data_IF_230857666527
#
_entry.id   IF_230857666527
#
_cell.length_a   1.000
_cell.length_b   1.000
_cell.length_c   1.000
_cell.angle_alpha   90.00
_cell.angle_beta   90.00
_cell.angle_gamma   90.00
#
_symmetry.space_group_name_H-M   'P 1'
#
loop_
_entity.id
_entity.type
_entity.pdbx_description
1 polymer ?
#
# COMPACT_ATOMS: atom_id res chain seq x y z
N UNK A 1 -46.55 11.79 -7.88
CA UNK A 1 -44.90 12.38 -7.95
C UNK A 1 -44.08 12.56 -6.86
N UNK A 2 -43.67 10.99 -6.38
CA UNK A 2 -43.01 11.21 -5.45
C UNK A 2 -41.57 9.82 -5.47
N UNK A 3 -40.18 10.40 -5.82
CA UNK A 3 -39.29 9.72 -5.80
C UNK A 3 -37.92 10.92 -5.04
N UNK A 4 -38.12 12.06 -5.00
CA UNK A 4 -37.38 12.82 -4.98
C UNK A 4 -36.82 13.16 -3.49
N UNK A 5 -37.76 12.62 -2.30
CA UNK A 5 -37.52 12.71 -0.96
C UNK A 5 -37.20 11.63 -0.08
N UNK A 6 -36.70 10.49 -1.12
CA UNK A 6 -36.26 9.38 -0.60
C UNK A 6 -34.57 9.27 -0.60
N UNK A 7 -34.41 10.21 -1.34
CA UNK A 7 -32.60 10.36 -1.39
C UNK A 7 -31.95 11.02 -0.83
N UNK A 8 -32.53 12.14 -0.35
CA UNK A 8 -32.14 12.47 0.22
C UNK A 8 -31.77 12.72 1.94
N UNK A 9 -32.38 11.74 2.40
CA UNK A 9 -32.92 10.79 3.92
C UNK A 9 -31.43 9.66 4.54
N UNK A 10 -30.78 9.42 3.39
CA UNK A 10 -29.98 8.11 3.95
C UNK A 10 -28.75 9.15 3.77
N UNK A 11 -28.56 10.27 3.69
CA UNK A 11 -26.66 11.01 3.69
C UNK A 11 -26.41 11.52 5.27
N UNK A 12 -27.08 12.25 5.64
CA UNK A 12 -27.09 13.09 6.52
C UNK A 12 -27.66 12.76 7.92
N UNK A 13 -27.26 11.81 8.80
CA UNK A 13 -28.10 12.02 10.24
C UNK A 13 -27.90 13.74 11.06
N UNK A 14 -27.18 14.70 10.68
CA UNK A 14 -27.16 16.35 11.15
C UNK A 14 -27.83 17.26 10.31
N UNK A 15 -28.51 16.75 8.99
CA UNK A 15 -29.22 17.13 7.71
C UNK A 15 -30.82 17.71 8.34
N UNK A 16 -30.98 16.59 8.82
CA UNK A 16 -32.51 16.80 9.18
C UNK A 16 -33.16 18.18 10.06
N UNK A 17 -32.26 18.29 10.38
CA UNK A 17 -32.74 20.22 11.39
C UNK A 17 -32.59 20.90 10.22
N UNK A 18 -31.35 20.91 9.43
CA UNK A 18 -31.66 22.05 8.03
C UNK A 18 -32.87 21.97 7.65
N UNK A 19 -33.11 20.87 6.76
CA UNK A 19 -33.81 20.68 5.95
C UNK A 19 -35.26 21.00 6.60
N UNK A 20 -35.42 20.79 7.68
CA UNK A 20 -36.77 21.07 8.31
C UNK A 20 -36.74 23.06 8.60
N UNK A 21 -36.13 23.13 8.99
CA UNK A 21 -35.77 24.56 8.91
C UNK A 21 -35.98 25.05 7.96
N UNK A 22 -35.42 24.82 6.92
CA UNK A 22 -35.81 25.57 5.29
C UNK A 22 -37.50 25.25 4.97
N UNK A 23 -37.93 24.03 4.99
CA UNK A 23 -38.89 23.73 4.80
C UNK A 23 -39.84 25.12 5.91
N UNK A 24 -39.86 24.87 6.36
CA UNK A 24 -41.06 25.36 7.81
C UNK A 24 -40.54 27.20 7.36
N UNK A 25 -39.27 27.93 7.26
CA UNK A 25 -38.84 29.22 7.18
C UNK A 25 -39.53 29.45 5.10
N UNK A 26 -39.74 28.57 4.65
CA UNK A 26 -40.09 28.93 2.72
C UNK A 26 -41.48 29.15 3.07
N UNK A 27 -42.27 28.73 3.55
CA UNK A 27 -43.51 29.20 4.18
C UNK A 27 -44.11 30.52 4.37
N UNK A 28 -42.54 31.16 5.15
CA UNK A 28 -42.80 32.64 5.63
C UNK A 28 -42.17 33.61 4.80
N UNK A 29 -41.07 33.31 4.01
CA UNK A 29 -40.39 34.74 3.78
C UNK A 29 -39.88 34.49 1.82
N UNK A 30 -40.08 33.69 1.24
CA UNK A 30 -39.59 33.49 0.24
C UNK A 30 -38.21 33.26 -0.45
N UNK A 31 -37.31 33.64 0.59
CA UNK A 31 -35.74 33.83 0.20
C UNK A 31 -34.58 32.42 0.62
N UNK A 32 -34.76 31.26 -0.35
CA UNK A 32 -34.30 29.84 0.00
C UNK A 32 -33.16 30.17 -0.32
N UNK A 33 -32.51 31.25 -1.20
CA UNK A 33 -31.22 30.94 -2.15
C UNK A 33 -30.12 30.97 -1.04
N UNK A 34 -30.03 32.02 -0.03
CA UNK A 34 -28.77 32.90 0.63
C UNK A 34 -28.68 31.42 1.61
N UNK A 35 -29.62 30.31 2.14
CA UNK A 35 -30.04 29.20 3.21
C UNK A 35 -29.07 28.41 2.55
N UNK A 36 -29.46 28.04 1.04
CA UNK A 36 -29.21 26.89 0.16
C UNK A 36 -27.56 27.00 -0.19
N UNK A 37 -26.71 28.30 -0.74
CA UNK A 37 -25.83 28.82 -0.57
C UNK A 37 -25.25 28.07 0.43
N UNK A 38 -25.38 28.79 1.58
CA UNK A 38 -24.55 28.62 2.76
C UNK A 38 -24.57 27.03 2.99
N UNK A 39 -25.23 25.75 2.75
CA UNK A 39 -26.12 24.65 3.19
C UNK A 39 -24.46 24.06 2.18
N UNK A 40 -24.47 24.46 0.48
CA UNK A 40 -23.59 23.92 0.27
C UNK A 40 -22.28 24.05 0.40
N UNK A 41 -21.63 25.74 0.95
CA UNK A 41 -20.84 25.80 1.09
C UNK A 41 -20.05 25.12 2.55
N UNK A 42 -21.30 24.79 3.74
CA UNK A 42 -20.80 23.83 5.03
C UNK A 42 -20.67 22.49 4.81
N UNK A 43 -21.33 21.62 3.46
CA UNK A 43 -21.09 20.50 2.83
C UNK A 43 -19.72 20.51 2.11
N UNK A 44 -19.73 21.92 1.20
CA UNK A 44 -18.20 21.47 0.95
C UNK A 44 -16.90 21.93 1.70
N UNK A 45 -16.79 22.62 3.06
CA UNK A 45 -16.09 22.38 3.91
C UNK A 45 -16.05 21.11 4.95
N UNK A 46 -17.37 20.72 4.89
CA UNK A 46 -17.38 19.07 6.15
C UNK A 46 -16.24 18.19 5.19
N UNK A 47 -16.94 17.92 3.73
CA UNK A 47 -16.20 17.15 2.62
C UNK A 47 -14.84 17.42 2.58
N UNK A 48 -14.02 18.99 2.29
CA UNK A 48 -12.89 19.19 2.79
C UNK A 48 -11.79 18.40 3.57
N UNK A 49 -12.76 18.78 4.90
CA UNK A 49 -12.30 18.74 5.76
C UNK A 49 -12.27 17.02 6.29
N UNK A 50 -12.70 16.19 5.44
CA UNK A 50 -12.95 14.85 5.71
C UNK A 50 -11.88 14.37 4.45
N UNK A 51 -11.77 14.96 3.49
CA UNK A 51 -10.69 14.29 2.12
C UNK A 51 -9.20 14.66 3.36
N UNK A 52 -9.10 15.82 4.33
CA UNK A 52 -8.17 15.73 5.08
C UNK A 52 -7.53 14.89 5.79
N UNK A 53 -8.84 14.80 6.27
CA UNK A 53 -8.50 13.48 7.67
C UNK A 53 -8.17 12.34 6.86
N UNK A 54 -8.54 11.52 5.51
CA UNK A 54 -8.53 10.64 5.30
C UNK A 54 -7.19 10.56 4.37
N UNK A 55 -6.33 11.48 3.66
CA UNK A 55 -5.26 12.17 3.69
C UNK A 55 -4.46 11.68 4.43
N UNK A 56 -4.49 12.40 5.60
CA UNK A 56 -3.29 12.17 6.71
C UNK A 56 -3.26 10.62 7.14
N UNK A 57 -4.58 9.85 6.66
CA UNK A 57 -4.53 8.80 7.72
C UNK A 57 -3.62 7.76 6.34
N UNK A 58 -4.28 8.05 5.65
CA UNK A 58 -3.00 6.87 4.44
C UNK A 58 -1.76 7.36 4.46
N UNK A 59 -1.31 8.83 4.67
CA UNK A 59 0.25 8.67 4.89
C UNK A 59 1.00 8.26 6.02
N UNK A 60 -0.23 8.21 7.59
CA UNK A 60 0.42 7.86 8.71
C UNK A 60 0.22 6.41 8.38
N UNK A 61 -0.53 5.30 7.84
CA UNK A 61 -0.39 3.90 7.45
C UNK A 61 0.90 4.01 6.50
N UNK A 62 1.12 4.66 5.42
CA UNK A 62 2.56 4.76 4.39
C UNK A 62 3.60 4.85 5.31
N UNK A 63 3.83 5.74 6.25
CA UNK A 63 4.96 5.88 6.89
C UNK A 63 5.40 4.90 7.95
N UNK A 64 4.43 4.45 8.97
CA UNK A 64 4.35 3.54 9.56
C UNK A 64 4.74 2.02 8.51
N UNK A 65 3.62 1.45 7.47
CA UNK A 65 4.20 0.63 6.98
C UNK A 65 5.87 0.63 6.43
N UNK A 66 6.02 1.85 5.93
CA UNK A 66 7.54 1.72 5.98
C UNK A 66 8.49 1.36 6.84
N UNK A 67 8.40 2.32 8.18
CA UNK A 67 9.30 2.02 9.20
C UNK A 67 8.85 0.49 9.89
N UNK A 68 7.83 -0.24 9.66
CA UNK A 68 7.88 -1.49 9.87
C UNK A 68 8.49 -2.45 8.88
N UNK A 69 8.36 -2.25 7.76
CA UNK A 69 9.31 -3.00 6.05
C UNK A 69 10.25 -2.92 6.64
N UNK A 70 11.25 -1.70 6.98
CA UNK A 70 12.79 -1.62 7.62
C UNK A 70 13.02 -2.05 8.20
N UNK A 71 12.34 -2.35 9.52
CA UNK A 71 12.78 -2.87 10.98
C UNK A 71 12.93 -4.06 10.65
N UNK A 72 11.40 -4.72 10.19
CA UNK A 72 11.71 -6.21 10.00
C UNK A 72 12.46 -6.57 9.14
N UNK A 73 12.06 -6.26 7.99
CA UNK A 73 13.61 -6.79 7.13
C UNK A 73 14.90 -6.63 7.11
N UNK A 74 15.16 -6.05 7.96
CA UNK A 74 16.89 -5.73 8.25
C UNK A 74 16.81 -7.15 9.41
N UNK A 75 15.74 -7.13 10.35
CA UNK A 75 15.78 -8.43 11.47
C UNK A 75 15.52 -9.39 10.42
N UNK A 76 14.89 -9.88 9.51
CA UNK A 76 14.64 -10.77 8.76
C UNK A 76 15.87 -11.45 8.61
N UNK A 77 16.82 -10.63 8.13
CA UNK A 77 18.10 -11.45 7.40
C UNK A 77 18.62 -12.19 8.60
N UNK A 78 18.62 -11.88 9.83
CA UNK A 78 19.48 -12.82 10.38
C UNK A 78 18.72 -13.83 11.29
N UNK A 79 17.02 -13.88 10.62
CA UNK A 79 16.10 -15.15 11.37
C UNK A 79 16.65 -16.18 11.18
N UNK A 80 16.93 -16.52 9.46
CA UNK A 80 17.29 -17.91 9.41
C UNK A 80 18.47 -18.50 10.31
N UNK A 81 19.76 -17.39 10.93
CA UNK A 81 20.98 -17.76 11.50
C UNK A 81 20.28 -18.22 13.13
N UNK A 82 19.36 -17.58 13.45
CA UNK A 82 18.73 -17.40 14.81
C UNK A 82 17.71 -18.85 14.91
N UNK A 83 17.27 -19.22 14.01
CA UNK A 83 16.56 -20.08 13.76
C UNK A 83 16.76 -21.41 13.75
N UNK A 84 18.00 -21.28 14.25
CA UNK A 84 19.29 -22.66 13.86
C UNK A 84 18.86 -23.63 12.56
N UNK A 85 19.12 -22.75 11.29
CA UNK A 85 19.15 -23.16 10.15
C UNK A 85 17.86 -23.72 9.90
N UNK A 86 16.45 -23.43 10.51
CA UNK A 86 15.38 -24.07 10.40
C UNK A 86 14.63 -24.16 8.98
N UNK A 87 14.47 -25.33 8.23
CA UNK A 87 13.54 -25.23 6.76
C UNK A 87 13.01 -24.19 6.80
N UNK A 88 11.71 -24.81 7.59
CA UNK A 88 10.47 -23.46 7.62
C UNK A 88 10.80 -21.95 7.57
N UNK A 89 12.08 -21.88 8.64
CA UNK A 89 12.19 -20.47 8.75
C UNK A 89 13.27 -20.55 6.90
N UNK A 90 14.04 -20.76 6.50
CA UNK A 90 14.08 -20.42 5.07
C UNK A 90 13.41 -20.42 3.97
N UNK A 91 12.19 -20.48 4.04
CA UNK A 91 10.91 -20.32 2.64
C UNK A 91 10.78 -18.98 3.06
N UNK A 92 10.81 -18.29 4.20
CA UNK A 92 10.56 -17.00 4.18
C UNK A 92 11.77 -16.45 4.76
N UNK A 93 12.47 -16.41 5.10
CA UNK A 93 13.76 -15.50 5.12
C UNK A 93 15.11 -15.70 4.24
N UNK A 94 15.95 -14.80 4.27
CA UNK A 94 17.01 -15.49 3.40
C UNK A 94 17.81 -16.74 4.19
N UNK A 95 18.34 -17.41 2.86
CA UNK A 95 19.32 -18.64 3.59
C UNK A 95 20.38 -18.69 2.85
N UNK A 96 20.83 -17.53 2.17
CA UNK A 96 22.26 -17.07 1.47
C UNK A 96 22.40 -15.76 0.90
N UNK A 97 23.08 -15.35 0.93
CA UNK A 97 23.28 -13.57 0.02
C UNK A 97 22.71 -13.66 -1.10
N UNK A 98 22.12 -14.44 -1.94
CA UNK A 98 21.73 -14.30 -3.40
C UNK A 98 20.89 -13.34 -3.29
N UNK A 99 21.19 -12.63 -4.82
CA UNK A 99 20.05 -11.27 -4.88
C UNK A 99 18.38 -11.77 -4.59
N UNK A 100 17.99 -12.73 -5.14
CA UNK A 100 16.92 -13.38 -5.23
C UNK A 100 16.28 -13.73 -3.68
N UNK A 101 17.33 -14.26 -3.12
CA UNK A 101 17.21 -14.15 -1.18
C UNK A 101 16.87 -12.75 -0.49
N UNK A 102 17.09 -11.77 -0.84
CA UNK A 102 17.40 -10.47 -0.59
C UNK A 102 15.88 -9.80 -0.93
N UNK A 103 15.48 -9.88 -2.07
CA UNK A 103 14.07 -9.87 -2.90
C UNK A 103 13.01 -10.09 -1.10
N UNK A 104 13.29 -11.22 -0.05
CA UNK A 104 12.20 -11.55 0.39
C UNK A 104 12.59 -11.36 1.65
N UNK A 105 13.25 -10.00 1.82
CA UNK A 105 13.27 -9.50 2.84
C UNK A 105 12.50 -7.68 2.82
N UNK A 106 12.13 -7.36 1.77
CA UNK A 106 11.09 -6.66 1.18
C UNK A 106 9.69 -7.39 1.49
N UNK A 107 9.84 -8.93 0.25
CA UNK A 107 8.46 -9.04 0.11
C UNK A 107 7.32 -9.73 0.99
N UNK A 108 8.24 -10.46 2.03
CA UNK A 108 7.31 -11.31 3.11
C UNK A 108 6.71 -10.14 4.06
N UNK A 109 7.76 -8.83 4.42
CA UNK A 109 7.44 -8.14 5.71
C UNK A 109 6.28 -7.18 4.98
N UNK A 110 6.13 -6.86 3.85
CA UNK A 110 5.26 -5.48 2.79
C UNK A 110 3.95 -6.48 2.92
N UNK A 111 4.27 -7.54 1.98
CA UNK A 111 3.06 -8.68 2.36
C UNK A 111 1.87 -8.44 3.85
N UNK A 112 2.87 -9.57 4.77
CA UNK A 112 2.22 -9.26 6.08
C UNK A 112 1.80 -7.94 6.57
N UNK A 113 2.55 -6.66 6.50
CA UNK A 113 1.72 -5.50 6.75
C UNK A 113 0.53 -5.51 6.04
N UNK A 114 0.57 -5.40 4.70
CA UNK A 114 -0.52 -5.61 3.50
C UNK A 114 -1.97 -6.21 4.30
N UNK A 115 -1.30 -7.49 4.90
CA UNK A 115 -2.56 -8.54 5.46
C UNK A 115 -2.93 -8.07 6.50
N UNK A 116 -2.46 -7.26 7.25
CA UNK A 116 -2.91 -6.99 8.77
C UNK A 116 -3.50 -5.19 8.19
N UNK A 117 -3.31 -4.81 7.20
CA UNK A 117 -3.60 -3.14 7.00
C UNK A 117 -4.88 -2.90 6.27
N UNK A 118 -4.80 -3.96 4.93
CA UNK A 118 -5.43 -3.43 4.19
C UNK A 118 -7.01 -4.02 4.17
N UNK A 119 -7.06 -4.90 5.31
CA UNK A 119 -8.91 -5.11 5.90
C UNK A 119 -9.47 -4.05 6.51
N UNK A 120 -8.81 -3.05 7.23
CA UNK A 120 -9.14 -1.71 7.72
C UNK A 120 -9.10 -0.65 6.95
N UNK A 121 -8.10 -0.33 5.94
CA UNK A 121 -8.16 0.59 4.83
C UNK A 121 -9.31 0.48 3.71
N UNK A 122 -9.11 -0.74 3.50
CA UNK A 122 -10.73 -0.95 2.63
C UNK A 122 -12.18 -0.38 2.45
N UNK A 123 -12.66 -0.14 3.49
CA UNK A 123 -13.55 0.88 3.76
C UNK A 123 -13.39 2.52 3.11
N UNK A 124 -12.28 2.57 3.10
CA UNK A 124 -12.06 4.21 2.58
C UNK A 124 -11.19 4.33 1.51
N UNK A 125 -10.34 3.03 1.12
CA UNK A 125 -9.75 2.87 -0.06
C UNK A 125 -9.82 2.01 -1.27
N UNK A 126 -10.90 1.73 -1.54
CA UNK A 126 -11.54 0.34 -2.31
C UNK A 126 -10.53 -0.37 -3.48
N UNK A 127 -9.41 0.59 -3.72
CA UNK A 127 -7.78 0.19 -4.93
C UNK A 127 -6.91 -0.16 -3.45
N UNK A 128 -7.14 -0.65 -2.34
CA UNK A 128 -6.00 -0.45 -1.23
C UNK A 128 -5.38 -2.00 -1.18
N UNK A 129 -6.00 -3.03 -1.71
CA UNK A 129 -5.00 -4.18 -1.95
C UNK A 129 -4.72 -4.23 -3.20
N UNK A 130 -5.23 -3.60 -4.16
CA UNK A 130 -4.39 -3.49 -5.70
C UNK A 130 -3.15 -2.82 -5.70
N UNK A 131 -3.53 -1.62 -4.82
CA UNK A 131 -2.25 -0.50 -4.74
C UNK A 131 -0.76 -1.55 -3.50
N UNK A 132 -0.95 -2.19 -2.66
CA UNK A 132 -0.19 -3.25 -1.77
C UNK A 132 0.07 -4.19 -2.94
N UNK A 133 -0.41 -4.76 -3.47
CA UNK A 133 0.14 -5.91 -4.51
C UNK A 133 1.01 -5.10 -5.59
N UNK A 134 0.78 -3.75 -6.12
CA UNK A 134 1.59 -3.33 -6.76
C UNK A 134 2.91 -2.76 -6.43
N UNK A 135 2.21 -2.23 -5.51
CA UNK A 135 3.95 -1.74 -4.43
C UNK A 135 4.63 -2.64 -4.22
N UNK A 136 4.29 -4.29 -3.49
CA UNK A 136 4.91 -4.94 -3.30
C UNK A 136 5.84 -5.77 -4.50
N UNK A 137 5.45 -5.94 -5.58
CA UNK A 137 6.12 -5.99 -6.83
C UNK A 137 6.60 -5.14 -7.39
N UNK A 138 6.41 -3.72 -7.27
CA UNK A 138 7.59 -3.10 -7.80
C UNK A 138 8.58 -2.62 -7.01
N UNK A 139 8.80 -2.53 -6.06
CA UNK A 139 9.72 -2.52 -4.56
C UNK A 139 10.14 -3.51 -4.49
N UNK A 140 9.78 -5.42 -5.17
CA UNK A 140 10.65 -6.38 -4.90
C UNK A 140 11.67 -6.49 -5.93
N UNK A 141 10.69 -6.06 -7.34
CA UNK A 141 11.75 -5.70 -8.48
C UNK A 141 12.90 -4.56 -8.83
N UNK A 142 12.35 -4.04 -7.72
CA UNK A 142 13.26 -2.56 -7.83
C UNK A 142 14.98 -2.97 -7.41
N UNK A 143 14.67 -4.29 -5.94
CA UNK A 143 16.33 -4.77 -5.25
C UNK A 143 17.05 -5.08 -6.89
N UNK A 144 16.67 -6.31 -7.48
CA UNK A 144 17.72 -6.87 -8.62
C UNK A 144 18.23 -5.45 -9.56
N UNK A 145 17.01 -4.63 -9.70
CA UNK A 145 17.13 -3.76 -10.91
C UNK A 145 18.42 -2.72 -10.11
N UNK A 146 18.21 -1.89 -9.41
CA UNK A 146 19.00 -1.44 -8.30
C UNK A 146 20.70 -1.83 -8.16
N UNK A 147 20.23 -3.05 -7.91
CA UNK A 147 21.80 -3.58 -7.08
C UNK A 147 22.58 -4.02 -8.49
N UNK A 148 22.07 -4.84 -9.83
CA UNK A 148 22.55 -4.98 -11.05
C UNK A 148 23.14 -3.65 -11.87
N UNK A 149 22.18 -2.70 -11.57
CA UNK A 149 22.74 -1.83 -11.94
C UNK A 149 23.99 -1.17 -11.34
N UNK A 150 24.05 -0.78 -9.93
CA UNK A 150 25.47 0.05 -9.72
C UNK A 150 26.96 -1.09 -9.19
N UNK A 151 26.30 -2.26 -9.06
CA UNK A 151 27.54 -3.57 -9.80
C UNK A 151 27.70 -3.44 -11.01
N UNK A 152 26.95 -3.25 -11.79
CA UNK A 152 27.27 -3.16 -13.07
C UNK A 152 28.23 -2.51 -13.58
N UNK A 153 27.96 -1.05 -13.19
CA UNK A 153 28.44 0.47 -13.39
C UNK A 153 30.14 0.14 -12.42
N UNK A 154 30.36 -0.30 -11.47
CA UNK A 154 31.30 -0.17 -10.51
C UNK A 154 32.44 -1.55 -10.77
N UNK A 155 31.63 -2.56 -10.98
CA UNK A 155 32.31 -4.00 -10.98
C UNK A 155 32.23 -4.87 -10.09
N UNK A 156 31.94 -4.04 -8.85
CA UNK A 156 32.02 -4.72 -7.68
C UNK A 156 30.43 -4.54 -6.40
N UNK A 157 30.19 -5.37 -5.30
CA UNK A 157 29.40 -4.62 -4.59
C UNK A 157 30.06 -3.98 -3.30
N UNK A 158 29.01 -2.98 -2.95
CA UNK A 158 29.14 -1.99 -1.40
C UNK A 158 28.07 -2.38 -1.02
N UNK A 159 28.82 -2.78 0.26
CA UNK A 159 27.62 -3.07 1.88
C UNK A 159 27.22 -2.05 1.68
N UNK A 160 27.28 -0.47 1.84
CA UNK A 160 26.30 0.24 2.14
C UNK A 160 25.57 0.58 0.60
N UNK A 161 25.82 0.44 -0.32
CA UNK A 161 24.79 0.54 -1.17
C UNK A 161 24.14 -0.75 -1.13
N UNK A 162 24.42 -1.95 -1.53
CA UNK A 162 23.24 -2.72 -0.99
C UNK A 162 22.24 -2.77 0.18
N UNK A 163 22.57 -1.76 1.58
CA UNK A 163 21.87 -0.99 2.39
C UNK A 163 20.74 -0.37 1.67
N UNK A 164 21.92 0.54 0.97
CA UNK A 164 20.97 1.77 0.06
C UNK A 164 19.96 1.17 -0.46
N UNK A 165 19.89 -0.02 -1.66
CA UNK A 165 19.22 -0.48 -2.80
C UNK A 165 18.08 -1.18 -1.53
N UNK A 166 18.31 -1.94 -0.19
CA UNK A 166 17.29 -1.68 0.04
C UNK A 166 16.02 -0.88 0.65
N UNK A 167 16.37 0.15 1.35
CA UNK A 167 15.77 1.34 1.82
C UNK A 167 15.00 2.38 0.69
N UNK A 168 15.77 2.13 -0.48
CA UNK A 168 15.20 3.19 -1.72
C UNK A 168 14.30 2.27 -2.24
N UNK A 169 14.31 0.49 -2.18
CA UNK A 169 13.00 -0.36 -2.97
C UNK A 169 11.79 -0.21 -2.14
N UNK A 170 12.11 -0.18 -0.70
CA UNK A 170 11.04 0.39 0.29
C UNK A 170 10.06 1.44 0.41
N UNK A 171 11.13 2.42 0.20
CA UNK A 171 10.47 3.99 -0.34
C UNK A 171 9.95 3.91 -1.18
N UNK A 172 10.13 3.55 -2.41
CA UNK A 172 9.50 3.12 -3.82
C UNK A 172 8.11 2.45 -4.06
N UNK A 173 8.52 1.21 -2.99
CA UNK A 173 7.24 0.59 -2.85
C UNK A 173 5.84 1.21 -1.89
N UNK A 174 6.17 1.60 -1.03
CA UNK A 174 5.27 2.79 -0.19
C UNK A 174 4.89 3.66 -0.79
N UNK A 175 5.88 4.64 -1.51
CA UNK A 175 5.64 5.54 -2.27
C UNK A 175 4.30 5.35 -3.72
N UNK A 176 4.46 4.39 -4.12
CA UNK A 176 3.48 3.61 -5.34
C UNK A 176 2.42 3.01 -4.65
N UNK A 177 2.12 2.79 -3.69
CA UNK A 177 0.97 2.15 -2.83
C UNK A 177 0.38 3.67 -2.60
N UNK A 178 1.06 4.47 -1.84
CA UNK A 178 -0.01 5.86 -1.62
C UNK A 178 -0.38 6.58 -2.84
N UNK A 179 0.41 6.84 -3.71
CA UNK A 179 -0.03 6.93 -5.43
C UNK A 179 -1.03 6.46 -5.20
N UNK A 180 -1.22 5.09 -5.91
CA UNK A 180 -2.59 4.53 -6.28
C UNK A 180 -3.76 3.97 -5.34
N UNK A 181 -3.48 4.37 -4.07
CA UNK A 181 -4.65 4.12 -3.07
C UNK A 181 -5.20 5.51 -3.42
N UNK A 182 -4.72 6.76 -3.65
CA UNK A 182 -4.75 7.85 -3.91
C UNK A 182 -5.80 7.97 -5.45
N UNK A 183 -5.49 7.59 -6.21
CA UNK A 183 -6.31 7.55 -7.93
C UNK A 183 -6.78 6.97 -8.25
N UNK A 184 -6.54 5.94 -7.63
CA UNK A 184 -8.09 4.28 -7.45
C UNK A 184 -7.90 3.97 -9.14
N UNK A 185 -7.02 3.75 -9.88
CA UNK A 185 -6.67 3.85 -11.19
C UNK A 185 -8.13 2.73 -11.82
N UNK A 186 -9.20 3.06 -12.32
CA UNK A 186 -9.85 1.65 -12.68
C UNK A 186 -9.19 0.93 -13.88
N UNK A 187 -9.07 -0.27 -13.12
CA UNK A 187 -8.39 -1.27 -14.52
C UNK A 187 -8.65 -2.54 -14.44
N UNK A 188 -8.96 -3.23 -15.36
CA UNK A 188 -8.91 -4.17 -15.37
C UNK A 188 -8.06 -5.10 -15.01
N UNK A 189 -6.55 -4.89 -14.56
CA UNK A 189 -5.85 -5.56 -14.68
C UNK A 189 -5.59 -5.82 -13.08
N UNK A 190 -6.61 -5.23 -11.94
CA UNK A 190 -6.59 -5.06 -10.64
C UNK A 190 -5.92 -6.76 -10.19
N UNK A 191 -6.88 -7.61 -10.62
CA UNK A 191 -6.49 -8.67 -10.44
C UNK A 191 -5.28 -9.24 -10.89
N UNK A 192 -4.75 -9.35 -12.18
CA UNK A 192 -3.41 -9.53 -11.99
C UNK A 192 -2.18 -9.61 -11.32
N UNK A 193 -1.93 -7.84 -11.06
CA UNK A 193 -1.28 -7.50 -9.98
C UNK A 193 -1.37 -8.60 -8.53
N UNK A 194 -2.57 -8.76 -7.70
CA UNK A 194 -2.75 -9.78 -6.92
C UNK A 194 -2.39 -11.33 -6.89
N UNK A 195 -2.39 -11.73 -8.55
CA UNK A 195 -2.46 -12.96 -8.00
C UNK A 195 -0.89 -13.39 -9.60
N UNK A 196 0.15 -11.96 -9.41
CA UNK A 196 1.50 -12.11 -9.70
C UNK A 196 2.38 -12.19 -8.42
N UNK A 197 1.51 -11.29 -7.50
CA UNK A 197 1.80 -11.41 -6.05
C UNK A 197 2.26 -12.69 -5.15
N UNK A 198 0.72 -13.22 -5.56
CA UNK A 198 0.66 -14.91 -5.56
C UNK A 198 1.57 -15.42 -5.76
N UNK A 199 1.87 -15.79 -6.75
CA UNK A 199 2.64 -16.51 -7.68
C UNK A 199 3.84 -16.32 -7.47
N UNK A 200 4.45 -15.11 -7.00
CA UNK A 200 6.04 -14.71 -6.78
C UNK A 200 6.36 -15.33 -5.47
N UNK A 201 5.30 -15.19 -4.35
CA UNK A 201 5.12 -15.59 -3.07
C UNK A 201 5.28 -17.45 -3.31
N UNK A 202 4.72 -18.12 -4.38
CA UNK A 202 4.99 -19.65 -4.54
C UNK A 202 6.35 -20.06 -5.41
N UNK A 203 6.51 -18.55 -6.02
CA UNK A 203 8.07 -18.37 -6.60
C UNK A 203 8.73 -18.51 -5.69
N UNK A 204 9.08 -17.54 -4.45
CA UNK A 204 9.60 -17.69 -3.68
C UNK A 204 10.31 -19.15 -2.55
N UNK A 205 8.85 -19.68 -2.26
CA UNK A 205 9.02 -20.79 -1.73
C UNK A 205 9.65 -21.91 -2.40
N UNK A 206 8.98 -22.42 -3.62
CA UNK A 206 9.78 -23.12 -4.35
C UNK A 206 11.38 -23.43 -4.55
N UNK A 207 11.71 -21.77 -5.30
CA UNK A 207 13.00 -21.81 -5.60
C UNK A 207 13.96 -21.32 -4.46
N UNK A 208 13.35 -21.50 -3.37
CA UNK A 208 14.43 -21.93 -1.78
C UNK A 208 14.75 -23.60 -1.78
N UNK A 209 13.97 -24.03 -2.62
CA UNK A 209 14.20 -25.74 -2.25
C UNK A 209 14.87 -25.89 -3.45
N UNK A 210 14.66 -25.32 -4.62
CA UNK A 210 15.11 -25.39 -6.05
C UNK A 210 15.60 -24.86 -6.80
N UNK A 211 16.91 -23.85 -6.09
CA UNK A 211 17.70 -22.61 -6.71
C UNK A 211 17.89 -23.23 -8.84
N UNK A 212 17.23 -22.17 -9.04
CA UNK A 212 17.68 -22.26 -10.78
C UNK A 212 19.71 -21.57 -10.59
N UNK A 213 20.15 -22.59 -11.59
CA UNK A 213 21.57 -22.04 -12.20
C UNK A 213 21.48 -20.87 -12.72
N UNK A 214 21.06 -19.50 -12.63
CA UNK A 214 21.19 -18.13 -12.65
C UNK A 214 21.64 -17.41 -11.98
N UNK A 215 22.69 -16.37 -12.21
CA UNK A 215 23.30 -15.41 -11.64
C UNK A 215 22.61 -14.65 -10.42
N UNK A 216 20.72 -14.50 -10.36
CA UNK A 216 20.35 -14.03 -9.47
C UNK A 216 19.77 -15.27 -8.37
N UNK A 217 20.72 -16.26 -8.65
CA UNK A 217 20.36 -17.33 -7.57
C UNK A 217 22.15 -17.67 -6.57
N UNK A 218 22.67 -16.85 -7.32
CA UNK A 218 24.23 -17.20 -6.88
C UNK A 218 24.77 -16.13 -6.13
N UNK A 219 25.30 -16.44 -5.26
CA UNK A 219 25.95 -15.01 -4.29
C UNK A 219 26.87 -14.11 -4.99
N UNK A 220 26.85 -12.57 -5.03
CA UNK A 220 27.54 -11.72 -5.39
C UNK A 220 29.19 -12.16 -5.91
N UNK A 221 29.70 -12.20 -6.53
CA UNK A 221 31.31 -11.91 -6.18
C UNK A 221 32.13 -10.85 -5.71
#
# INVERSE_FOLDING_TARGET
MRPAEDFLIIQLSNSRIFLHVCITEHLISGDCSVYYLVYRYILMLGAKDTEVRILKQLKIYTITGTVFVLVLGTLSHFFYQWSNQNFFAGLFFPINESTWEHMKLLFFPMLLYSLMTAPILKKRYPCIRYSFSAGILTGTFMIPVIFYTYTGILGYHIFILDIGTFVLSVLIAFYTVYRLSRICPESECRFLFIFATLLLAAGFIVFSCFPLNLGLFSEPL
#
